data_IF_915785548709
#
_entry.id   IF_915785548709
#
_cell.length_a   1.000
_cell.length_b   1.000
_cell.length_c   1.000
_cell.angle_alpha   90.00
_cell.angle_beta   90.00
_cell.angle_gamma   90.00
#
_symmetry.space_group_name_H-M   'P 1'
#
loop_
_entity.id
_entity.type
_entity.pdbx_description
1 polymer ?
#
# COMPACT_ATOMS: atom_id res chain seq x y z
N UNK A 1 -51.24 39.72 -44.38
CA UNK A 1 -52.16 39.23 -42.91
C UNK A 1 -52.04 39.70 -41.34
N UNK A 2 -51.96 40.62 -40.90
CA UNK A 2 -51.95 40.65 -39.48
C UNK A 2 -53.44 40.32 -38.94
N UNK A 3 -52.97 39.54 -37.44
CA UNK A 3 -53.73 40.14 -36.27
C UNK A 3 -52.87 39.81 -35.14
N UNK A 4 -51.87 39.34 -34.14
CA UNK A 4 -52.25 41.16 -33.00
C UNK A 4 -53.47 40.70 -31.85
N UNK A 5 -53.03 40.20 -30.78
CA UNK A 5 -53.32 40.28 -29.61
C UNK A 5 -52.29 39.62 -28.68
N UNK A 6 -51.67 40.26 -28.00
CA UNK A 6 -51.32 40.89 -27.07
C UNK A 6 -52.17 41.11 -25.73
N UNK A 7 -51.01 40.37 -24.57
CA UNK A 7 -51.04 40.90 -23.40
C UNK A 7 -50.34 40.01 -22.43
N UNK A 8 -49.08 40.04 -21.66
CA UNK A 8 -48.74 40.79 -20.58
C UNK A 8 -49.73 40.81 -19.50
N UNK A 9 -48.97 40.01 -17.82
CA UNK A 9 -48.46 39.89 -17.35
C UNK A 9 -47.97 39.07 -16.73
N UNK A 10 -47.16 38.24 -16.06
CA UNK A 10 -46.21 38.50 -14.75
C UNK A 10 -44.85 37.89 -14.69
N UNK A 11 -43.77 38.26 -14.51
CA UNK A 11 -43.20 38.40 -13.63
C UNK A 11 -42.79 37.36 -12.42
N UNK A 12 -41.12 36.72 -12.57
CA UNK A 12 -40.48 36.71 -11.45
C UNK A 12 -40.57 35.50 -11.46
N UNK A 13 -39.59 34.18 -11.16
CA UNK A 13 -38.76 33.52 -10.08
C UNK A 13 -38.23 32.97 -11.16
N UNK A 14 -36.96 33.47 -11.24
CA UNK A 14 -35.52 32.46 -11.24
C UNK A 14 -34.75 32.37 -9.59
N UNK A 15 -34.81 30.88 -9.92
CA UNK A 15 -34.01 30.26 -8.40
C UNK A 15 -33.78 28.51 -8.88
N UNK A 16 -32.48 28.40 -10.01
CA UNK A 16 -31.70 27.62 -9.64
C UNK A 16 -31.62 27.52 -8.21
N UNK A 17 -31.10 25.80 -7.83
CA UNK A 17 -30.56 25.21 -6.59
C UNK A 17 -31.52 24.28 -6.11
N UNK A 18 -31.11 22.94 -6.53
CA UNK A 18 -31.21 21.88 -5.90
C UNK A 18 -30.16 20.93 -5.75
N UNK A 19 -29.18 21.22 -5.98
CA UNK A 19 -27.59 20.41 -5.14
C UNK A 19 -28.03 20.22 -3.53
N UNK A 20 -27.84 18.88 -3.31
CA UNK A 20 -28.15 18.62 -1.51
C UNK A 20 -27.51 19.40 -1.15
N UNK A 21 -27.43 20.86 -0.09
CA UNK A 21 -26.20 21.21 0.55
C UNK A 21 -25.06 19.95 1.12
N UNK A 22 -23.99 20.15 0.68
CA UNK A 22 -22.77 19.89 1.31
C UNK A 22 -22.93 19.75 3.00
N UNK A 23 -23.47 19.23 3.72
CA UNK A 23 -23.45 20.08 4.76
C UNK A 23 -21.73 20.09 5.29
N UNK A 24 -21.07 21.52 4.82
CA UNK A 24 -20.00 21.67 6.06
C UNK A 24 -20.29 21.50 7.33
N UNK A 25 -19.70 20.71 8.22
CA UNK A 25 -19.83 20.26 9.47
C UNK A 25 -19.94 21.79 10.57
N UNK A 26 -20.99 21.98 10.90
CA UNK A 26 -21.18 22.60 12.33
C UNK A 26 -20.07 22.15 13.14
N UNK A 27 -19.64 23.14 13.59
CA UNK A 27 -18.40 23.05 14.44
C UNK A 27 -18.63 22.11 15.39
N UNK A 28 -17.92 21.50 16.08
CA UNK A 28 -17.88 20.46 17.11
C UNK A 28 -17.43 21.06 18.29
N UNK A 29 -16.93 22.48 18.46
CA UNK A 29 -16.89 23.16 19.42
C UNK A 29 -17.79 23.32 20.71
N UNK A 30 -17.40 22.52 21.42
CA UNK A 30 -17.96 22.14 22.56
C UNK A 30 -18.32 21.13 23.59
N UNK A 31 -17.50 20.03 23.08
CA UNK A 31 -17.75 18.43 23.77
C UNK A 31 -16.50 17.43 24.13
N UNK A 32 -15.14 17.91 24.12
CA UNK A 32 -14.02 17.27 23.99
C UNK A 32 -13.69 18.44 25.17
N UNK A 33 -13.72 18.13 26.54
CA UNK A 33 -12.74 18.46 27.61
C UNK A 33 -10.99 18.11 27.06
N UNK A 34 -10.51 18.63 26.96
CA UNK A 34 -9.09 18.49 26.58
C UNK A 34 -8.47 18.73 28.18
N UNK A 35 -8.72 17.60 28.83
CA UNK A 35 -7.83 16.97 30.21
C UNK A 35 -6.36 16.90 29.09
N UNK A 36 -5.53 17.96 29.16
CA UNK A 36 -4.22 17.74 29.15
C UNK A 36 -3.60 16.20 29.36
N UNK A 37 -3.22 15.17 28.47
CA UNK A 37 -3.18 14.06 28.78
C UNK A 37 -1.78 13.31 30.00
N UNK A 38 -2.16 13.24 31.04
CA UNK A 38 -1.30 13.30 32.12
C UNK A 38 0.16 13.27 31.83
N UNK A 39 1.15 13.78 32.49
CA UNK A 39 2.33 13.99 32.50
C UNK A 39 2.62 12.37 32.22
N UNK A 40 3.58 12.09 31.10
CA UNK A 40 4.29 11.27 31.20
C UNK A 40 5.61 10.70 31.95
N UNK A 41 5.05 10.30 33.75
CA UNK A 41 5.76 10.07 34.01
C UNK A 41 7.28 9.20 34.28
N UNK A 42 8.40 9.86 34.12
CA UNK A 42 9.72 8.54 33.28
C UNK A 42 10.17 7.92 34.39
N UNK A 43 10.36 6.65 33.90
CA UNK A 43 10.53 5.69 34.62
C UNK A 43 12.62 5.84 34.93
N UNK A 44 12.95 4.15 35.10
CA UNK A 44 14.69 4.55 35.41
C UNK A 44 15.42 4.46 34.07
N UNK A 45 16.44 4.31 33.96
CA UNK A 45 17.59 4.08 32.81
C UNK A 45 17.93 2.56 32.23
N UNK A 46 16.70 1.90 33.31
CA UNK A 46 17.06 0.64 33.36
C UNK A 46 15.44 -0.19 32.66
N UNK A 47 14.29 0.67 33.07
CA UNK A 47 12.85 0.17 33.46
C UNK A 47 11.60 1.15 33.32
N UNK A 48 10.84 0.92 32.38
CA UNK A 48 9.77 1.97 32.08
C UNK A 48 8.84 1.93 33.13
N UNK A 49 8.24 3.16 33.18
CA UNK A 49 7.29 3.45 34.90
C UNK A 49 5.80 3.05 33.90
N UNK A 50 5.01 2.54 35.05
CA UNK A 50 3.52 2.08 34.13
C UNK A 50 2.84 3.15 33.52
N UNK A 51 3.16 4.08 33.78
CA UNK A 51 3.24 5.75 32.63
C UNK A 51 3.45 5.23 30.95
N UNK A 52 4.71 5.46 31.23
CA UNK A 52 5.79 4.80 30.30
C UNK A 52 4.93 3.68 29.28
N UNK A 53 5.01 2.61 30.14
CA UNK A 53 4.43 1.34 29.86
C UNK A 53 2.76 1.39 28.98
N UNK A 54 1.59 2.72 29.14
CA UNK A 54 0.81 2.73 28.92
C UNK A 54 0.87 3.97 27.51
N UNK A 55 1.71 4.62 27.63
CA UNK A 55 2.07 5.48 26.59
C UNK A 55 2.38 4.49 25.16
N UNK A 56 3.68 3.68 25.43
CA UNK A 56 4.00 2.70 24.41
C UNK A 56 2.79 1.81 24.03
N UNK A 57 2.11 1.26 24.73
CA UNK A 57 0.53 0.31 24.60
C UNK A 57 0.06 1.13 23.41
N UNK A 58 -0.40 2.84 24.09
CA UNK A 58 -0.93 3.43 23.07
C UNK A 58 -0.56 3.75 21.84
N UNK A 59 0.88 3.63 21.45
CA UNK A 59 1.41 4.20 20.57
C UNK A 59 1.81 2.87 19.28
N UNK A 60 1.83 1.70 20.11
CA UNK A 60 1.63 0.11 19.60
C UNK A 60 0.35 0.01 19.13
N UNK A 61 -0.55 0.46 19.44
CA UNK A 61 -1.98 0.06 18.90
C UNK A 61 -2.15 1.26 17.52
N UNK A 62 -1.98 2.41 17.74
CA UNK A 62 -2.44 3.39 17.24
C UNK A 62 -1.06 3.33 15.66
N UNK A 63 -0.17 2.76 15.71
CA UNK A 63 0.95 2.13 14.85
C UNK A 63 0.12 0.96 14.10
N UNK A 64 -0.49 0.17 15.10
CA UNK A 64 -1.33 -1.63 14.13
C UNK A 64 -2.23 -0.88 13.74
N UNK A 65 -3.28 -0.27 14.18
CA UNK A 65 -4.59 0.33 13.54
C UNK A 65 -3.93 0.89 12.21
N UNK A 66 -2.75 2.03 12.13
CA UNK A 66 -2.34 2.30 10.59
C UNK A 66 -1.74 1.12 9.73
N UNK A 67 -1.05 0.62 10.15
CA UNK A 67 -0.60 -1.28 9.33
C UNK A 67 -1.69 -0.98 8.76
N UNK A 68 -3.37 -1.46 9.17
CA UNK A 68 -4.04 -2.29 8.81
C UNK A 68 -5.16 -1.41 7.55
N UNK A 69 -4.78 0.11 8.22
CA UNK A 69 -5.25 1.44 7.11
C UNK A 69 -4.95 1.56 6.03
N UNK A 70 -3.42 1.16 5.83
CA UNK A 70 -2.64 1.20 4.43
C UNK A 70 -3.42 0.33 3.11
N UNK A 71 -3.43 -0.88 3.97
CA UNK A 71 -4.00 -2.16 3.34
C UNK A 71 -5.44 -2.08 2.71
N UNK A 72 -6.15 -1.82 3.69
CA UNK A 72 -7.84 -2.03 3.70
C UNK A 72 -7.75 -0.55 2.55
N UNK A 73 -7.06 0.68 2.60
CA UNK A 73 -7.36 1.70 2.23
C UNK A 73 -6.87 1.82 0.51
N UNK A 74 -5.76 1.16 0.20
CA UNK A 74 -5.22 0.32 -0.98
C UNK A 74 -6.02 -0.73 -1.70
N UNK A 75 -6.44 -1.83 -0.61
CA UNK A 75 -7.43 -2.79 -1.46
C UNK A 75 -8.93 -1.69 -1.53
N UNK A 76 -9.15 -0.98 -1.19
CA UNK A 76 -10.71 -0.42 -1.19
C UNK A 76 -10.15 0.39 -2.66
N UNK A 77 -9.34 1.38 -2.56
CA UNK A 77 -9.04 2.18 -4.21
C UNK A 77 -8.86 1.17 -4.70
N UNK A 78 -8.08 -0.17 -4.86
CA UNK A 78 -8.36 -0.86 -6.12
C UNK A 78 -9.78 -1.37 -6.44
N UNK A 79 -10.54 -1.46 -5.40
CA UNK A 79 -11.60 -2.10 -6.22
C UNK A 79 -12.38 -0.83 -6.47
N UNK A 80 -12.47 -0.01 -5.99
CA UNK A 80 -13.33 1.17 -6.59
C UNK A 80 -12.71 1.72 -7.99
N UNK A 81 -11.19 1.48 -8.23
CA UNK A 81 -10.74 1.82 -9.79
C UNK A 81 -11.13 1.17 -10.51
N UNK A 82 -11.16 -0.86 -10.17
CA UNK A 82 -11.13 -1.83 -11.08
C UNK A 82 -12.61 -1.35 -11.47
N UNK A 83 -13.97 -1.23 -10.67
CA UNK A 83 -15.01 -1.68 -11.12
C UNK A 83 -16.00 0.06 -11.16
N UNK A 84 -14.82 1.10 -11.57
CA UNK A 84 -15.39 2.43 -11.89
C UNK A 84 -16.08 2.90 -11.25
N UNK A 85 -16.16 3.16 -9.68
CA UNK A 85 -17.52 2.99 -8.88
C UNK A 85 -17.07 4.65 -8.74
N UNK A 86 -16.26 5.16 -9.21
CA UNK A 86 -16.56 7.08 -9.20
C UNK A 86 -17.55 7.23 -10.40
N UNK A 87 -17.38 6.87 -11.25
CA UNK A 87 -18.04 6.82 -12.78
C UNK A 87 -19.55 7.79 -12.69
N UNK A 88 -20.36 8.00 -11.87
CA UNK A 88 -21.30 8.96 -12.11
C UNK A 88 -20.95 9.82 -11.48
N UNK A 89 -19.85 10.65 -10.65
CA UNK A 89 -19.58 12.23 -10.52
C UNK A 89 -18.28 12.71 -11.14
N UNK A 90 -16.75 11.47 -11.42
CA UNK A 90 -16.02 12.13 -11.49
C UNK A 90 -15.51 11.09 -13.32
N UNK A 91 -15.34 12.41 -13.99
CA UNK A 91 -14.63 11.31 -14.80
C UNK A 91 -13.40 10.87 -15.01
N UNK A 92 -12.63 10.78 -13.77
CA UNK A 92 -11.53 9.55 -13.79
C UNK A 92 -10.92 9.38 -12.27
N UNK A 93 -10.68 8.76 -12.00
CA UNK A 93 -10.21 7.88 -10.64
C UNK A 93 -9.41 9.06 -9.94
N UNK A 94 -8.84 10.16 -10.79
CA UNK A 94 -7.43 10.54 -10.18
C UNK A 94 -8.37 12.00 -9.79
N UNK A 95 -9.26 12.34 -10.43
CA UNK A 95 -9.65 14.06 -9.68
C UNK A 95 -10.77 13.17 -8.56
N UNK A 96 -11.58 12.17 -8.59
CA UNK A 96 -12.06 11.22 -7.44
C UNK A 96 -11.05 11.24 -6.07
N UNK A 97 -10.18 10.61 -6.32
CA UNK A 97 -8.99 10.44 -5.25
C UNK A 97 -8.44 12.14 -4.48
N UNK A 98 -8.45 12.53 -5.52
CA UNK A 98 -7.77 14.67 -5.21
C UNK A 98 -8.89 15.07 -4.43
N UNK A 99 -10.31 15.09 -5.18
CA UNK A 99 -11.75 15.89 -4.85
C UNK A 99 -12.21 15.69 -3.34
N UNK A 100 -12.28 13.60 -3.36
CA UNK A 100 -13.15 13.30 -2.51
C UNK A 100 -12.35 13.11 -1.24
N UNK A 101 -10.74 12.99 -1.30
CA UNK A 101 -10.01 13.09 -0.48
C UNK A 101 -8.73 13.18 -0.06
N UNK A 102 -8.42 14.10 -0.81
CA UNK A 102 -7.39 15.07 -0.99
C UNK A 102 -5.80 13.83 -1.24
N UNK A 103 -6.16 12.59 -2.06
CA UNK A 103 -5.28 12.10 -2.17
C UNK A 103 -4.50 12.41 -3.26
N UNK A 104 -3.49 12.59 -3.57
CA UNK A 104 -2.88 12.66 -4.99
C UNK A 104 -2.72 11.65 -5.84
N UNK A 105 -2.70 11.73 -7.25
CA UNK A 105 -2.66 10.45 -7.83
C UNK A 105 -1.52 9.50 -7.56
N UNK A 106 0.16 10.02 -7.21
CA UNK A 106 0.66 9.31 -7.49
C UNK A 106 0.91 8.26 -5.57
N UNK A 107 0.09 9.08 -4.54
CA UNK A 107 0.14 8.47 -3.52
C UNK A 107 -0.97 7.56 -3.59
N UNK A 108 -2.24 7.91 -4.30
CA UNK A 108 -3.34 6.48 -4.29
C UNK A 108 -3.20 4.80 -4.95
N UNK A 109 -2.07 5.34 -6.17
CA UNK A 109 -0.99 4.74 -6.90
C UNK A 109 -0.46 3.84 -5.98
N UNK A 110 0.87 4.27 -4.95
CA UNK A 110 1.43 3.38 -4.01
C UNK A 110 0.71 2.89 -3.67
N UNK A 111 -0.30 3.44 -2.38
CA UNK A 111 -1.23 2.56 -1.21
C UNK A 111 -2.06 1.46 -2.25
N UNK A 112 -2.47 1.24 -3.59
CA UNK A 112 -2.68 0.49 -4.32
C UNK A 112 -1.74 -0.70 -4.45
N UNK A 113 -0.68 -0.18 -4.86
CA UNK A 113 0.45 -1.86 -5.04
C UNK A 113 1.02 -2.11 -4.17
N UNK A 114 1.42 -1.23 -2.80
CA UNK A 114 1.68 -1.32 -1.61
C UNK A 114 0.70 -2.61 -0.89
N UNK A 115 -0.76 -2.46 -1.34
CA UNK A 115 -1.47 -3.00 -1.22
C UNK A 115 -1.61 -4.59 -1.83
N UNK A 116 -1.67 -4.81 -2.90
CA UNK A 116 -1.48 -5.49 -3.74
C UNK A 116 -0.52 -6.76 -3.13
N UNK A 117 0.96 -5.90 -3.51
CA UNK A 117 2.22 -7.11 -2.50
C UNK A 117 1.32 -7.54 -1.35
N UNK A 118 0.99 -7.38 -0.41
CA UNK A 118 0.61 -7.74 0.94
C UNK A 118 0.25 -8.46 0.65
N UNK A 119 -0.98 -8.40 -0.53
CA UNK A 119 -1.92 -9.47 -0.81
C UNK A 119 -1.39 -10.68 -1.44
N UNK A 120 -0.66 -10.29 -2.13
CA UNK A 120 0.14 -11.32 -3.05
C UNK A 120 1.46 -12.08 -1.69
N UNK A 121 1.47 -11.59 -0.74
CA UNK A 121 2.41 -12.56 -0.13
C UNK A 121 1.97 -12.73 0.76
N UNK A 122 0.21 -12.48 1.51
CA UNK A 122 -0.47 -13.10 2.08
C UNK A 122 -1.23 -13.77 1.47
N UNK A 123 -1.22 -14.19 0.58
CA UNK A 123 -2.23 -15.61 -0.18
C UNK A 123 -1.64 -16.93 -0.09
N UNK A 124 -2.66 -17.54 0.66
CA UNK A 124 -2.12 -18.97 1.30
C UNK A 124 -2.14 -20.38 0.33
N UNK A 125 -2.61 -19.78 -0.81
CA UNK A 125 -3.41 -20.90 -2.37
C UNK A 125 -1.84 -21.85 -2.27
N UNK A 126 -0.73 -21.91 -1.75
CA UNK A 126 0.46 -22.56 -2.10
C UNK A 126 0.74 -23.73 -0.92
N UNK A 127 1.94 -24.19 -1.16
CA UNK A 127 2.47 -25.31 -0.18
C UNK A 127 2.37 -23.89 1.07
N UNK A 128 2.19 -24.73 2.34
CA UNK A 128 2.12 -23.63 3.66
C UNK A 128 3.96 -23.71 4.21
N UNK A 129 4.05 -22.18 4.15
CA UNK A 129 5.50 -22.16 4.57
C UNK A 129 5.86 -23.11 5.87
N UNK A 130 7.31 -23.41 5.88
CA UNK A 130 7.74 -23.95 6.76
C UNK A 130 8.07 -22.92 7.90
N UNK A 131 7.55 -21.76 8.50
CA UNK A 131 7.62 -20.65 9.38
C UNK A 131 6.45 -20.18 9.40
N UNK A 132 6.39 -18.85 10.24
CA UNK A 132 4.85 -18.52 10.66
C UNK A 132 5.15 -17.42 9.58
N UNK A 133 3.65 -17.24 8.68
CA UNK A 133 3.48 -16.12 8.02
C UNK A 133 3.30 -14.63 8.34
N UNK A 134 4.82 -14.20 7.81
CA UNK A 134 5.43 -12.68 8.12
C UNK A 134 4.86 -11.69 7.13
N UNK A 135 4.16 -11.02 7.09
CA UNK A 135 3.65 -10.13 6.06
C UNK A 135 4.38 -8.89 6.26
N UNK A 136 4.48 -8.06 5.37
CA UNK A 136 4.51 -6.57 5.46
C UNK A 136 3.66 -5.55 6.03
N UNK A 137 4.16 -4.84 7.69
CA UNK A 137 3.45 -4.65 8.28
C UNK A 137 3.20 -3.00 8.19
N UNK A 138 3.96 -2.22 7.12
CA UNK A 138 3.30 -1.04 6.71
C UNK A 138 3.98 -0.69 5.18
N UNK A 139 3.44 0.44 4.58
CA UNK A 139 3.70 0.66 3.16
C UNK A 139 4.61 0.84 3.42
N UNK A 140 5.62 1.46 3.60
CA UNK A 140 7.18 1.40 3.70
C UNK A 140 7.83 0.25 2.81
N UNK A 141 7.72 -0.74 4.07
CA UNK A 141 8.14 -1.95 3.78
C UNK A 141 7.54 -2.91 2.67
N UNK A 142 6.50 -2.81 2.10
CA UNK A 142 5.80 -3.29 1.28
C UNK A 142 6.50 -2.53 -0.37
N UNK A 143 6.29 -1.05 -0.21
CA UNK A 143 6.63 -0.23 -1.18
C UNK A 143 8.24 -0.47 -2.21
N UNK A 144 8.91 -0.56 -1.41
CA UNK A 144 10.49 -1.59 -2.36
C UNK A 144 9.86 -2.66 -3.12
N UNK A 145 9.28 -3.23 -2.88
CA UNK A 145 9.20 -4.48 -3.37
C UNK A 145 8.13 -4.61 -4.96
N UNK A 146 7.30 -3.81 -4.63
CA UNK A 146 6.81 -3.05 -6.01
C UNK A 146 7.37 -3.47 -7.40
N UNK A 147 8.64 -2.81 -7.13
CA UNK A 147 9.56 -2.85 -7.85
C UNK A 147 9.74 -4.33 -8.93
N UNK A 148 9.35 -5.15 -8.46
CA UNK A 148 9.64 -6.36 -8.58
C UNK A 148 8.08 -7.27 -9.17
N UNK A 149 8.00 -6.94 -10.84
CA UNK A 149 6.90 -7.45 -11.64
C UNK A 149 6.71 -8.67 -11.38
N UNK A 150 7.34 -9.56 -10.62
CA UNK A 150 7.05 -11.08 -10.23
C UNK A 150 6.39 -11.24 -8.86
N UNK A 151 5.11 -12.10 -8.78
CA UNK A 151 4.89 -12.51 -7.08
C UNK A 151 6.04 -13.15 -6.78
N UNK A 152 6.87 -14.08 -7.27
CA UNK A 152 7.62 -15.36 -6.76
C UNK A 152 9.04 -14.31 -6.26
N UNK A 153 8.99 -13.55 -7.16
CA UNK A 153 10.11 -12.36 -6.66
C UNK A 153 9.93 -11.73 -5.74
N UNK A 154 8.65 -10.91 -5.79
CA UNK A 154 8.34 -10.72 -4.78
C UNK A 154 8.24 -11.29 -3.18
N UNK A 155 7.89 -12.47 -2.85
CA UNK A 155 7.93 -13.37 -1.84
C UNK A 155 9.74 -14.00 -1.76
N UNK A 156 10.02 -14.14 -2.56
CA UNK A 156 11.27 -14.46 -2.51
C UNK A 156 12.15 -13.52 -1.74
N UNK A 157 11.95 -11.95 -2.32
CA UNK A 157 12.87 -10.98 -1.45
C UNK A 157 12.24 -10.76 -0.44
N UNK A 158 11.16 -10.75 -0.21
CA UNK A 158 10.48 -10.44 1.08
C UNK A 158 11.02 -11.79 2.36
N UNK A 159 11.02 -12.96 1.63
CA UNK A 159 11.14 -14.07 2.79
C UNK A 159 12.97 -13.78 3.07
N UNK A 160 13.97 -13.26 1.95
CA UNK A 160 15.01 -13.17 2.24
C UNK A 160 15.12 -11.73 3.11
N UNK A 161 14.17 -10.83 3.05
CA UNK A 161 14.49 -9.27 4.70
C UNK A 161 14.00 -9.74 5.46
N UNK A 162 13.55 -11.23 5.95
CA UNK A 162 12.67 -11.43 7.22
C UNK A 162 14.10 -12.71 7.48
N UNK A 163 14.49 -13.57 6.63
CA UNK A 163 16.03 -14.07 7.32
C UNK A 163 17.00 -13.28 7.67
N UNK A 164 17.26 -12.24 7.06
CA UNK A 164 18.28 -11.49 7.14
C UNK A 164 18.61 -10.43 7.91
N UNK A 165 17.26 -10.04 8.71
CA UNK A 165 16.61 -8.97 9.19
C UNK A 165 17.41 -8.65 10.18
N UNK A 166 18.04 -7.28 10.08
CA UNK A 166 19.29 -6.99 11.65
C UNK A 166 18.36 -6.59 12.68
N UNK A 167 19.00 -7.88 13.86
CA UNK A 167 18.25 -7.38 15.39
C UNK A 167 16.79 -8.37 15.07
N UNK A 168 16.48 -9.00 13.88
CA UNK A 168 14.93 -9.36 13.85
C UNK A 168 14.29 -8.12 13.71
N UNK A 169 14.21 -6.91 13.38
CA UNK A 169 13.82 -5.98 13.06
C UNK A 169 13.72 -5.75 11.22
N UNK A 170 12.78 -6.04 10.58
CA UNK A 170 12.68 -6.02 9.27
C UNK A 170 12.31 -4.28 8.91
N UNK A 171 13.52 -3.67 8.46
CA UNK A 171 13.19 -2.37 8.67
C UNK A 171 12.79 -2.12 7.01
N UNK A 172 12.35 -0.65 6.39
CA UNK A 172 11.89 -0.55 4.91
C UNK A 172 13.17 -0.60 4.43
N UNK A 173 14.07 0.15 4.78
CA UNK A 173 15.67 0.28 4.28
C UNK A 173 15.82 -0.81 4.24
N UNK A 174 15.99 -1.95 5.37
CA UNK A 174 16.66 -3.34 4.89
C UNK A 174 16.36 -3.96 3.77
N UNK A 175 14.52 -3.88 3.66
CA UNK A 175 13.65 -4.46 2.63
C UNK A 175 14.06 -3.71 0.95
N UNK A 176 14.11 -2.60 1.13
CA UNK A 176 15.22 -1.86 -0.13
C UNK A 176 16.75 -2.13 -0.20
N UNK A 177 17.83 -2.51 0.32
CA UNK A 177 18.68 -2.94 0.05
C UNK A 177 18.73 -4.64 -0.66
N UNK A 178 17.61 -5.66 0.07
CA UNK A 178 17.66 -6.91 -0.68
C UNK A 178 16.85 -6.82 -1.73
N UNK A 179 15.63 -5.61 -2.05
CA UNK A 179 15.51 -5.74 -3.44
C UNK A 179 16.28 -5.32 -4.66
N UNK A 180 17.43 -3.93 -4.16
CA UNK A 180 17.98 -3.54 -4.98
C UNK A 180 19.34 -4.39 -5.39
N UNK A 181 19.67 -5.74 -4.17
CA UNK A 181 20.71 -6.40 -4.43
C UNK A 181 19.59 -7.77 -5.76
N UNK A 182 18.49 -8.20 -5.07
CA UNK A 182 17.90 -9.03 -6.39
C UNK A 182 17.39 -8.03 -7.71
N UNK A 183 17.43 -7.00 -8.20
CA UNK A 183 17.35 -6.67 -9.14
C UNK A 183 18.67 -6.59 -9.72
N UNK A 184 19.65 -6.14 -9.26
CA UNK A 184 21.39 -6.54 -9.85
C UNK A 184 21.41 -7.31 -10.10
N UNK A 185 21.30 -9.00 -9.19
CA UNK A 185 20.92 -10.23 -9.55
C UNK A 185 20.38 -10.59 -10.91
N UNK A 186 19.10 -10.54 -11.11
CA UNK A 186 18.31 -10.50 -12.09
C UNK A 186 18.99 -9.71 -13.45
N UNK A 187 19.80 -8.67 -13.46
CA UNK A 187 19.81 -7.93 -14.18
C UNK A 187 21.26 -8.74 -15.07
N UNK A 188 22.13 -8.85 -14.18
CA UNK A 188 23.20 -9.92 -13.96
C UNK A 188 23.26 -11.03 -14.42
N UNK A 189 21.91 -11.67 -14.65
CA UNK A 189 21.78 -13.26 -15.14
C UNK A 189 21.49 -12.75 -16.87
N UNK A 190 20.44 -11.59 -16.89
CA UNK A 190 19.98 -11.28 -17.79
C UNK A 190 21.49 -11.35 -19.37
N UNK A 191 21.85 -10.64 -18.94
CA UNK A 191 23.79 -10.29 -19.27
C UNK A 191 24.68 -11.03 -19.38
N UNK A 192 24.64 -12.20 -18.72
CA UNK A 192 25.62 -12.84 -18.75
C UNK A 192 25.97 -13.98 -19.96
N UNK A 193 27.08 -13.34 -20.57
CA UNK A 193 27.20 -13.97 -21.74
C UNK A 193 26.91 -15.77 -21.36
N UNK A 194 26.78 -16.72 -22.66
CA UNK A 194 26.33 -17.57 -23.16
C UNK A 194 27.50 -18.77 -22.42
N UNK A 195 27.18 -19.88 -21.20
CA UNK A 195 28.06 -20.30 -20.72
C UNK A 195 29.01 -21.07 -22.35
N UNK A 196 30.12 -20.94 -21.96
CA UNK A 196 31.02 -21.68 -23.12
C UNK A 196 30.44 -23.02 -23.28
N UNK A 197 30.21 -23.07 -24.36
CA UNK A 197 29.84 -24.81 -25.38
C UNK A 197 30.92 -25.40 -24.37
N UNK A 198 30.11 -26.08 -23.65
CA UNK A 198 30.43 -27.79 -22.85
C UNK A 198 31.21 -28.16 -24.00
N UNK A 199 33.14 -27.98 -23.68
CA UNK A 199 33.63 -29.34 -24.75
C UNK A 199 33.32 -30.57 -24.32
N UNK A 200 32.15 -31.15 -25.38
CA UNK A 200 31.95 -32.94 -24.85
C UNK A 200 33.04 -33.81 -25.33
N UNK A 201 33.48 -34.20 -24.33
CA UNK A 201 34.87 -34.95 -23.85
C UNK A 201 34.44 -36.51 -25.29
N UNK A 202 35.45 -36.39 -26.03
CA UNK A 202 34.92 -37.37 -26.95
C UNK A 202 34.56 -39.13 -25.59
N UNK A 203 33.94 -39.70 -25.94
CA UNK A 203 33.69 -40.35 -25.75
C UNK A 203 33.99 -41.68 -25.42
N UNK A 204 35.38 -41.82 -24.28
CA UNK A 204 36.13 -43.21 -24.95
C UNK A 204 35.31 -44.33 -25.20
N UNK A 205 35.29 -45.11 -26.30
CA UNK A 205 34.83 -46.54 -26.85
C UNK A 205 35.27 -47.24 -25.83
N UNK A 206 34.36 -47.84 -25.54
CA UNK A 206 35.06 -49.15 -24.35
C UNK A 206 35.67 -50.48 -25.16
N UNK A 207 36.80 -50.93 -24.62
CA UNK A 207 37.45 -51.95 -25.55
C UNK A 207 36.11 -53.49 -25.48
N UNK A 208 36.27 -54.16 -26.92
CA UNK A 208 35.09 -55.18 -26.51
C UNK A 208 36.23 -56.36 -26.36
N UNK A 209 35.47 -56.98 -25.71
CA UNK A 209 35.51 -58.34 -25.11
C UNK A 209 35.97 -59.29 -25.90
N UNK A 210 37.31 -60.00 -26.01
CA UNK A 210 38.03 -60.96 -26.70
C UNK A 210 37.38 -62.57 -26.86
#
# INVERSE_FOLDING_TARGET
MNRRRDRASDLAAFTSDLAPPVRRGRGLDGMLGTAAPAPIERGTDTELSLSEMDALVQCEAIIERGLKTFFEVGTALVRIRDLELYRIEYRTFEAYCADRWGISRPRAYELMNASQVVSAIADKTGDPPAAPLVVPQNEAQARPLTRLKDVAQQRAAWQQAVETAPDGRITAAHVEQVVKEMLRKLDAALHAPAPPPEHVAPRRASPAPT
#
